data_IF_892289692038
#
_entry.id   IF_892289692038
#
_cell.length_a   1.000
_cell.length_b   1.000
_cell.length_c   1.000
_cell.angle_alpha   90.00
_cell.angle_beta   90.00
_cell.angle_gamma   90.00
#
_symmetry.space_group_name_H-M   'P 1'
#
loop_
_entity.id
_entity.type
_entity.pdbx_description
1 polymer ?
#
# COMPACT_ATOMS: atom_id res chain seq x y z
N UNK A 1 11.13 -9.55 -8.34
CA UNK A 1 12.22 -8.59 -7.81
C UNK A 1 12.15 -7.81 -6.94
N UNK A 2 12.70 -7.17 -5.96
CA UNK A 2 12.77 -5.95 -5.21
C UNK A 2 13.04 -4.88 -5.99
N UNK A 3 11.75 -3.90 -6.60
CA UNK A 3 12.37 -2.48 -7.40
C UNK A 3 12.54 -1.35 -6.50
N UNK A 4 12.97 -0.38 -6.86
CA UNK A 4 12.99 0.65 -6.17
C UNK A 4 13.35 1.78 -7.05
N UNK A 5 12.72 3.38 -6.21
CA UNK A 5 13.14 4.67 -6.63
C UNK A 5 13.82 5.13 -5.60
N UNK A 6 14.88 5.67 -6.00
CA UNK A 6 15.66 6.11 -5.74
C UNK A 6 16.68 7.97 -5.39
N UNK A 7 17.40 8.59 -4.63
CA UNK A 7 17.77 9.11 -5.19
C UNK A 7 19.36 9.47 -5.94
N UNK A 8 20.06 9.63 -6.82
CA UNK A 8 21.29 9.25 -6.98
C UNK A 8 21.18 10.46 -7.25
N UNK A 9 22.70 10.78 -6.87
CA UNK A 9 23.68 11.90 -6.19
C UNK A 9 22.59 12.77 -5.76
N UNK A 10 21.91 12.71 -5.16
CA UNK A 10 21.13 13.41 -3.97
C UNK A 10 20.21 14.02 -4.55
N UNK A 11 19.40 14.31 -6.04
CA UNK A 11 18.65 14.71 -6.32
C UNK A 11 18.31 14.08 -7.19
N UNK A 12 18.43 13.09 -8.26
CA UNK A 12 18.00 12.51 -9.17
C UNK A 12 17.39 11.36 -9.20
N UNK A 13 15.94 11.59 -9.56
CA UNK A 13 15.44 10.16 -9.08
C UNK A 13 15.62 8.73 -10.20
N UNK A 14 16.09 7.41 -9.62
CA UNK A 14 16.48 6.73 -10.46
C UNK A 14 15.97 5.43 -10.18
N UNK A 15 15.59 4.24 -11.26
CA UNK A 15 15.03 2.91 -10.76
C UNK A 15 16.12 2.02 -10.68
N UNK A 16 15.72 1.60 -9.51
CA UNK A 16 17.20 0.08 -9.33
C UNK A 16 16.20 -1.07 -8.74
N UNK A 17 17.19 -2.33 -8.69
CA UNK A 17 16.79 -3.21 -8.44
C UNK A 17 17.78 -3.98 -7.10
N UNK A 18 17.18 -4.54 -6.04
CA UNK A 18 17.75 -5.05 -5.01
C UNK A 18 18.68 -6.07 -5.69
N UNK A 19 19.74 -6.20 -5.37
CA UNK A 19 20.42 -7.13 -5.26
C UNK A 19 20.73 -8.24 -4.14
N UNK A 20 19.94 -9.24 -3.56
CA UNK A 20 20.23 -9.70 -2.31
C UNK A 20 19.35 -8.66 -1.22
N UNK A 21 19.00 -8.07 -0.52
CA UNK A 21 18.41 -7.13 0.55
C UNK A 21 19.23 -6.49 1.22
N UNK A 22 20.42 -5.92 0.38
CA UNK A 22 21.48 -4.83 0.80
C UNK A 22 21.66 -3.77 0.21
N UNK A 23 21.59 -3.98 -1.47
CA UNK A 23 22.15 -3.43 -2.31
C UNK A 23 21.66 -2.71 -3.83
N UNK A 24 21.79 -1.49 -3.81
CA UNK A 24 20.84 -0.90 -5.11
C UNK A 24 21.51 -1.46 -6.33
N UNK A 25 21.02 -2.17 -7.69
CA UNK A 25 21.71 -1.66 -8.67
C UNK A 25 21.27 -0.90 -9.62
N UNK A 26 21.86 -0.02 -9.98
CA UNK A 26 21.35 1.06 -11.21
C UNK A 26 20.80 0.66 -12.68
N UNK A 27 19.37 0.16 -12.71
CA UNK A 27 19.18 -0.46 -13.73
C UNK A 27 19.68 0.03 -15.27
N UNK A 28 19.25 1.48 -14.85
CA UNK A 28 19.88 2.64 -16.55
C UNK A 28 20.89 2.23 -16.45
N UNK A 29 21.81 2.04 -15.67
CA UNK A 29 23.60 2.39 -15.97
C UNK A 29 24.03 1.27 -16.28
N UNK A 30 23.55 0.19 -15.63
CA UNK A 30 24.17 -1.25 -16.09
C UNK A 30 23.20 -1.41 -17.32
N UNK A 31 22.44 -1.64 -17.53
CA UNK A 31 21.52 -1.25 -19.48
C UNK A 31 22.61 -0.90 -20.39
N UNK A 32 22.87 0.35 -20.08
CA UNK A 32 23.98 1.00 -20.76
C UNK A 32 25.42 0.64 -21.04
N UNK A 33 25.55 0.01 -19.84
CA UNK A 33 26.98 -0.84 -19.95
C UNK A 33 27.05 -1.75 -20.76
N UNK A 34 25.74 -2.34 -20.88
CA UNK A 34 25.85 -3.83 -21.58
C UNK A 34 25.15 -3.55 -22.99
N UNK A 35 25.06 -2.76 -23.22
CA UNK A 35 24.44 -1.98 -24.37
C UNK A 35 22.92 -2.69 -24.99
N UNK A 36 22.10 -2.60 -23.97
CA UNK A 36 20.73 -2.95 -24.22
C UNK A 36 20.18 -1.74 -24.05
N UNK A 37 18.73 -1.36 -24.13
CA UNK A 37 17.95 -0.04 -24.47
C UNK A 37 18.13 -0.01 -22.85
N UNK A 38 17.94 1.30 -22.83
CA UNK A 38 17.82 2.39 -21.45
C UNK A 38 16.09 2.49 -21.48
N UNK A 39 15.01 2.63 -22.41
CA UNK A 39 13.79 2.83 -22.27
C UNK A 39 12.79 2.63 -21.29
N UNK A 40 13.15 1.27 -20.77
CA UNK A 40 12.20 0.81 -19.59
C UNK A 40 13.10 0.86 -18.70
N UNK A 41 13.96 1.79 -18.30
CA UNK A 41 14.56 2.03 -17.00
C UNK A 41 14.79 3.51 -16.69
N UNK A 42 14.05 4.51 -17.59
CA UNK A 42 14.04 5.77 -17.50
C UNK A 42 13.39 5.79 -16.12
N UNK A 43 12.24 5.21 -15.56
CA UNK A 43 11.61 5.66 -14.33
C UNK A 43 10.66 3.88 -13.61
N UNK A 44 10.81 3.90 -12.72
CA UNK A 44 9.26 2.76 -12.12
C UNK A 44 8.11 2.65 -13.23
N UNK A 45 7.52 3.76 -13.27
CA UNK A 45 6.37 3.91 -14.83
C UNK A 45 6.87 3.24 -16.10
N UNK A 46 7.96 3.96 -16.59
CA UNK A 46 8.44 3.41 -17.57
C UNK A 46 8.64 1.88 -17.66
N UNK A 47 9.11 1.44 -16.64
CA UNK A 47 9.40 -0.25 -16.32
C UNK A 47 7.93 -1.23 -16.63
N UNK A 48 6.34 -0.49 -15.55
CA UNK A 48 5.77 -1.07 -15.74
C UNK A 48 4.89 -0.96 -16.84
N UNK A 49 4.82 -0.12 -17.91
CA UNK A 49 4.54 0.09 -18.82
C UNK A 49 5.10 -0.53 -19.73
N UNK A 50 6.31 -1.29 -20.20
CA UNK A 50 7.18 -2.04 -20.52
C UNK A 50 6.87 -3.71 -20.55
N UNK A 51 5.70 -3.57 -19.85
CA UNK A 51 5.25 -5.26 -18.99
C UNK A 51 6.29 -6.00 -18.79
N UNK A 52 5.90 -7.57 -19.48
CA UNK A 52 6.71 -8.29 -19.21
C UNK A 52 8.26 -8.20 -19.98
N UNK A 53 8.54 -7.70 -21.10
CA UNK A 53 9.84 -7.48 -21.86
C UNK A 53 10.43 -6.33 -21.21
N UNK A 54 9.74 -5.45 -20.46
CA UNK A 54 10.69 -4.42 -19.63
C UNK A 54 11.23 -5.36 -18.52
N UNK A 55 10.54 -6.51 -17.68
CA UNK A 55 10.95 -7.03 -16.42
C UNK A 55 12.30 -7.87 -16.74
N UNK A 56 11.85 -8.75 -18.20
CA UNK A 56 12.62 -9.59 -18.55
C UNK A 56 13.97 -8.99 -18.72
N UNK A 57 14.28 -7.94 -19.72
CA UNK A 57 15.18 -6.92 -19.68
C UNK A 57 15.79 -6.74 -18.47
N UNK A 58 15.46 -6.53 -17.14
CA UNK A 58 15.46 -6.32 -15.72
C UNK A 58 15.93 -7.45 -15.02
N UNK A 59 15.60 -8.73 -15.57
CA UNK A 59 16.22 -9.62 -14.96
C UNK A 59 17.50 -9.76 -15.87
N UNK A 60 17.65 -10.01 -17.23
CA UNK A 60 19.20 -10.01 -17.59
C UNK A 60 20.03 -9.02 -17.16
N UNK A 61 19.31 -7.41 -16.51
CA UNK A 61 20.48 -7.01 -16.15
C UNK A 61 21.30 -7.36 -14.79
N UNK A 62 20.50 -7.82 -13.81
CA UNK A 62 20.64 -8.15 -12.99
C UNK A 62 21.77 -9.56 -12.94
N UNK A 63 21.03 -10.56 -14.01
CA UNK A 63 22.12 -11.70 -13.90
C UNK A 63 23.34 -11.20 -14.24
N UNK A 64 23.62 -10.68 -15.11
CA UNK A 64 24.94 -10.15 -15.75
C UNK A 64 25.47 -9.76 -14.87
N UNK A 65 25.23 -8.21 -13.93
CA UNK A 65 25.73 -8.18 -12.78
C UNK A 65 26.20 -8.73 -11.51
N UNK A 66 25.29 -9.89 -11.53
CA UNK A 66 25.72 -11.36 -11.00
C UNK A 66 27.27 -11.54 -11.02
N UNK A 67 27.11 -12.18 -12.44
CA UNK A 67 27.83 -13.16 -13.27
C UNK A 67 28.97 -12.11 -13.45
N UNK A 68 29.36 -11.22 -13.51
CA UNK A 68 30.16 -10.53 -14.17
C UNK A 68 31.01 -9.95 -12.92
N UNK A 69 30.14 -10.06 -11.84
CA UNK A 69 30.79 -9.24 -10.08
C UNK A 69 30.81 -7.72 -10.71
N UNK A 70 29.77 -7.26 -11.00
CA UNK A 70 30.04 -5.91 -11.37
C UNK A 70 29.71 -4.87 -9.73
N UNK A 71 30.03 -4.25 -9.04
CA UNK A 71 30.05 -3.61 -7.89
C UNK A 71 29.87 -1.86 -7.86
N UNK A 72 30.65 -1.59 -9.26
CA UNK A 72 30.12 -0.18 -9.32
C UNK A 72 29.26 0.51 -9.93
N UNK A 73 28.37 -0.34 -10.10
CA UNK A 73 27.20 0.38 -10.13
C UNK A 73 25.67 0.04 -9.09
N UNK A 74 26.47 -0.68 -7.87
CA UNK A 74 25.70 -1.22 -6.77
C UNK A 74 25.86 0.15 -5.69
N UNK A 75 24.61 0.24 -5.02
CA UNK A 75 24.42 1.48 -4.18
C UNK A 75 23.77 0.72 -2.71
N UNK A 76 24.69 0.70 -1.60
CA UNK A 76 24.28 -0.13 -0.33
C UNK A 76 22.98 0.40 -0.08
N UNK A 77 21.58 0.05 0.01
CA UNK A 77 20.52 0.24 0.73
C UNK A 77 20.13 1.24 1.97
N UNK A 78 21.51 0.99 2.83
CA UNK A 78 21.53 1.83 3.79
C UNK A 78 21.88 3.20 3.69
N UNK A 79 22.30 2.96 2.58
CA UNK A 79 23.31 4.75 2.26
C UNK A 79 22.03 5.69 1.42
N UNK A 80 20.98 5.28 0.59
CA UNK A 80 20.28 5.54 -0.70
C UNK A 80 19.14 6.04 0.09
N UNK A 81 18.77 6.95 -0.32
CA UNK A 81 17.45 8.10 -0.29
C UNK A 81 16.04 7.31 -0.99
N UNK A 82 15.39 6.65 -0.80
CA UNK A 82 14.39 5.83 -1.32
C UNK A 82 12.81 7.27 -1.28
N UNK A 83 12.40 6.94 -2.40
CA UNK A 83 11.07 7.46 -2.56
C UNK A 83 10.27 6.44 -2.45
N UNK A 84 9.18 6.83 -3.11
CA UNK A 84 7.90 5.86 -3.08
C UNK A 84 8.36 5.37 -4.68
N UNK A 85 8.35 4.04 -4.54
CA UNK A 85 8.50 3.25 -5.64
C UNK A 85 7.88 3.82 -7.04
N UNK A 86 7.05 3.77 -6.54
CA UNK A 86 5.81 4.90 -7.78
C UNK A 86 6.02 6.14 -7.19
N UNK A 87 6.42 7.33 -7.40
CA UNK A 87 6.30 8.82 -6.60
C UNK A 87 5.33 9.23 -6.76
N UNK A 88 4.41 9.38 -8.40
CA UNK A 88 3.42 10.18 -8.58
C UNK A 88 2.40 8.70 -9.80
N UNK A 89 1.83 7.90 -9.07
CA UNK A 89 0.78 7.07 -9.87
C UNK A 89 0.11 7.70 -10.84
N UNK A 90 -0.01 6.65 -11.82
CA UNK A 90 -1.50 7.24 -12.66
C UNK A 90 -2.61 7.88 -12.19
N UNK A 91 -3.23 6.71 -10.74
CA UNK A 91 -3.86 7.13 -10.19
C UNK A 91 -3.76 6.26 -8.73
N UNK A 92 -4.65 7.09 -7.72
CA UNK A 92 -4.40 6.37 -6.69
C UNK A 92 -5.91 5.78 -5.97
N UNK A 93 -6.50 4.45 -5.89
CA UNK A 93 -7.17 3.75 -5.18
C UNK A 93 -7.02 3.52 -3.81
N UNK A 94 -8.29 3.29 -2.80
CA UNK A 94 -7.87 2.72 -1.59
C UNK A 94 -9.28 2.16 -1.08
N UNK A 95 -9.44 1.05 -1.08
CA UNK A 95 -10.18 -0.25 -0.50
C UNK A 95 -10.60 0.04 0.56
N UNK A 96 -11.43 -1.31 0.63
CA UNK A 96 -12.03 -1.28 2.82
C UNK A 96 -12.70 -2.70 2.42
N UNK A 97 -11.30 -3.95 2.50
CA UNK A 97 -11.37 -4.97 2.10
C UNK A 97 -11.40 -5.67 3.38
N UNK A 98 -11.47 -5.13 4.30
CA UNK A 98 -11.11 -6.06 5.85
C UNK A 98 -12.54 -5.76 6.99
N UNK A 99 -13.18 -6.93 7.04
CA UNK A 99 -14.48 -7.18 7.97
C UNK A 99 -14.29 -6.53 8.98
N UNK A 100 -12.98 -6.78 9.83
CA UNK A 100 -12.68 -6.23 10.86
C UNK A 100 -12.75 -5.21 11.66
N UNK A 101 -11.91 -4.59 10.10
CA UNK A 101 -11.85 -3.11 10.28
C UNK A 101 -12.85 -2.28 10.48
N UNK A 102 -14.74 -2.54 9.88
CA UNK A 102 -15.86 -2.00 9.67
C UNK A 102 -16.00 -2.50 11.39
N UNK A 103 -15.94 -3.53 12.08
CA UNK A 103 -16.67 -3.88 12.93
C UNK A 103 -15.61 -3.48 14.34
N UNK A 104 -14.77 -3.12 13.89
CA UNK A 104 -14.03 -2.56 15.11
C UNK A 104 -14.26 -0.69 15.25
N UNK A 105 -14.42 -0.16 13.85
CA UNK A 105 -14.72 1.05 13.40
C UNK A 105 -15.75 1.38 14.11
N UNK A 106 -17.09 0.31 13.77
CA UNK A 106 -18.25 1.12 14.64
C UNK A 106 -18.59 0.41 15.87
N UNK A 107 -17.59 -0.35 16.37
CA UNK A 107 -17.59 -0.60 18.05
C UNK A 107 -16.84 0.73 18.76
N UNK A 108 -16.23 1.11 18.16
CA UNK A 108 -15.13 2.35 18.85
C UNK A 108 -15.98 3.41 18.61
N UNK A 109 -16.25 4.03 17.61
CA UNK A 109 -16.91 4.98 17.48
C UNK A 109 -18.71 5.12 17.30
N UNK A 110 -19.52 4.45 17.07
CA UNK A 110 -20.54 4.29 16.34
C UNK A 110 -21.43 3.91 18.10
N UNK A 111 -21.04 2.50 18.51
CA UNK A 111 -21.71 2.34 18.92
C UNK A 111 -20.86 1.74 20.58
N UNK A 112 -20.01 2.72 20.89
CA UNK A 112 -19.51 1.98 22.20
C UNK A 112 -20.06 1.69 23.80
N UNK A 113 -21.31 2.42 23.51
CA UNK A 113 -22.39 2.00 24.46
C UNK A 113 -22.91 0.43 24.47
N UNK A 114 -22.89 -0.01 23.05
CA UNK A 114 -23.27 -1.35 22.53
C UNK A 114 -22.57 -2.34 22.03
N UNK A 115 -21.34 -1.82 21.93
CA UNK A 115 -19.96 -2.83 22.07
C UNK A 115 -20.02 -4.15 22.49
N UNK A 116 -20.33 -4.07 23.54
CA UNK A 116 -20.55 -5.54 24.59
C UNK A 116 -21.35 -5.96 24.02
N UNK A 117 -22.91 -5.92 23.71
CA UNK A 117 -23.50 -6.29 23.33
C UNK A 117 -23.64 -7.17 22.15
N UNK A 118 -22.80 -6.19 21.15
CA UNK A 118 -22.65 -6.42 19.57
C UNK A 118 -21.63 -7.75 19.62
N UNK A 119 -20.63 -7.70 20.66
CA UNK A 119 -19.92 -8.70 20.71
C UNK A 119 -20.55 -10.04 21.19
N UNK A 120 -21.12 -10.10 22.49
CA UNK A 120 -22.12 -11.44 22.82
C UNK A 120 -22.95 -11.64 21.68
N UNK A 121 -23.51 -11.00 20.32
CA UNK A 121 -24.24 -11.73 19.80
C UNK A 121 -23.38 -12.03 19.06
N UNK A 122 -22.72 -11.54 18.39
CA UNK A 122 -21.65 -12.32 17.49
C UNK A 122 -20.61 -13.30 18.15
N UNK A 123 -20.64 -13.67 19.21
CA UNK A 123 -19.79 -15.01 19.98
C UNK A 123 -21.45 -16.03 19.96
N UNK A 124 -22.53 -15.60 19.98
CA UNK A 124 -23.90 -16.46 20.22
C UNK A 124 -24.26 -16.93 18.91
N UNK A 125 -24.13 -15.96 17.81
CA UNK A 125 -24.85 -16.32 16.66
C UNK A 125 -24.59 -15.78 15.12
N UNK A 126 -22.57 -15.73 15.41
CA UNK A 126 -22.10 -15.17 14.62
C UNK A 126 -22.42 -13.49 13.67
N UNK A 127 -21.38 -13.56 12.86
CA UNK A 127 -20.95 -12.02 12.27
C UNK A 127 -22.02 -11.44 11.50
N UNK A 128 -22.63 -12.30 11.20
CA UNK A 128 -23.70 -12.03 10.30
C UNK A 128 -25.09 -11.29 10.57
N UNK A 129 -24.90 -11.25 12.55
CA UNK A 129 -26.25 -10.96 13.00
C UNK A 129 -25.46 -9.50 13.55
N UNK A 130 -24.45 -8.73 13.03
CA UNK A 130 -23.55 -7.85 14.32
C UNK A 130 -23.95 -6.47 13.78
N UNK A 131 -24.13 -5.74 14.29
CA UNK A 131 -25.09 -4.25 13.81
C UNK A 131 -23.71 -3.69 12.09
N UNK A 132 -22.74 -4.13 12.37
CA UNK A 132 -21.96 -3.77 11.33
C UNK A 132 -22.50 -4.34 9.98
N UNK A 133 -23.01 -5.64 10.21
CA UNK A 133 -23.62 -5.83 8.65
C UNK A 133 -25.03 -5.08 8.32
N UNK A 134 -26.08 -4.31 8.97
CA UNK A 134 -27.05 -4.25 9.45
C UNK A 134 -26.83 -2.78 8.69
N UNK A 135 -25.61 -1.82 9.29
CA UNK A 135 -25.19 -0.66 8.51
C UNK A 135 -24.16 -0.34 7.52
N UNK A 136 -23.74 -1.48 7.11
CA UNK A 136 -23.27 -1.44 5.97
C UNK A 136 -23.49 -2.45 4.66
N UNK A 137 -24.57 -2.53 4.58
CA UNK A 137 -25.16 -3.52 4.11
C UNK A 137 -24.35 -3.45 2.23
N UNK A 138 -24.27 -2.56 2.13
CA UNK A 138 -23.64 -2.14 0.82
C UNK A 138 -22.44 -2.50 0.23
N UNK A 139 -21.24 -2.76 1.70
CA UNK A 139 -20.04 -3.09 1.71
C UNK A 139 -20.39 -4.74 1.59
N UNK A 140 -21.54 -5.30 2.04
CA UNK A 140 -21.21 -6.99 1.78
C UNK A 140 -21.55 -7.43 0.51
N UNK A 141 -22.87 -6.37 -0.10
CA UNK A 141 -22.72 -6.60 -1.68
C UNK A 141 -21.48 -6.51 -2.52
N UNK A 142 -20.89 -5.26 -2.55
CA UNK A 142 -19.61 -5.20 -3.33
C UNK A 142 -18.37 -4.67 -2.46
N UNK A 143 -17.61 -4.92 -3.19
CA UNK A 143 -15.73 -3.55 -2.75
C UNK A 143 -16.36 -2.15 -3.13
N UNK A 144 -15.84 -1.80 -1.72
CA UNK A 144 -16.00 -0.01 -2.24
C UNK A 144 -14.56 0.13 -1.67
N UNK A 145 -14.43 1.42 -2.61
CA UNK A 145 -13.13 2.23 -2.61
C UNK A 145 -13.56 3.78 -2.88
N UNK A 146 -12.44 4.37 -2.69
CA UNK A 146 -12.46 6.06 -2.76
C UNK A 146 -11.51 6.42 -3.88
N UNK A 147 -11.20 7.24 -4.12
CA UNK A 147 -10.03 7.91 -5.09
C UNK A 147 -9.30 8.90 -3.98
N UNK A 148 -7.78 8.73 -3.79
CA UNK A 148 -6.84 9.99 -3.05
C UNK A 148 -6.26 10.26 -4.25
N UNK A 149 -5.51 11.74 -4.19
CA UNK A 149 -4.84 12.46 -4.16
C UNK A 149 -3.82 11.82 -4.50
N UNK A 150 -3.00 11.39 -5.76
CA UNK A 150 -1.78 10.99 -6.55
C UNK A 150 -0.29 11.95 -5.98
N UNK A 151 -0.65 13.16 -5.75
CA UNK A 151 0.33 13.92 -5.55
C UNK A 151 0.51 14.18 -3.96
N UNK A 152 0.01 13.58 -2.71
CA UNK A 152 0.50 13.47 -1.80
C UNK A 152 0.83 12.01 -1.26
N UNK A 153 1.59 11.75 -2.48
CA UNK A 153 2.37 10.62 -2.32
C UNK A 153 3.97 10.60 -1.68
N UNK A 154 4.11 9.68 -0.76
CA UNK A 154 5.63 9.67 -0.01
C UNK A 154 6.56 8.43 0.13
N UNK A 155 7.56 8.67 0.25
CA UNK A 155 8.58 7.41 0.40
C UNK A 155 8.97 6.77 1.44
N UNK A 156 9.64 6.05 1.91
CA UNK A 156 10.18 5.40 3.28
C UNK A 156 11.52 6.67 3.79
N UNK A 157 11.11 6.92 4.75
CA UNK A 157 11.73 8.21 5.54
C UNK A 157 11.16 9.18 5.21
N UNK A 158 10.44 9.73 4.66
CA UNK A 158 9.42 10.67 4.52
C UNK A 158 9.02 10.86 5.67
N UNK A 159 9.03 12.86 6.50
CA UNK A 159 8.44 13.47 7.21
C UNK A 159 6.87 13.34 6.60
N UNK A 160 6.10 13.43 7.51
CA UNK A 160 4.68 13.56 7.37
C UNK A 160 3.95 14.21 8.15
N UNK A 161 3.64 15.66 7.72
CA UNK A 161 3.25 16.76 8.52
C UNK A 161 1.82 16.56 9.13
N UNK A 162 1.52 16.77 10.28
CA UNK A 162 -0.17 17.20 10.69
C UNK A 162 -0.49 18.16 10.31
N UNK A 163 -1.54 17.64 9.47
CA UNK A 163 -2.44 18.88 9.02
C UNK A 163 -3.07 19.55 10.24
N UNK A 164 -2.76 21.24 10.08
CA UNK A 164 -3.34 21.87 10.85
C UNK A 164 -4.23 22.16 11.47
N UNK A 165 -5.80 21.55 10.52
CA UNK A 165 -7.02 21.32 11.52
C UNK A 165 -7.09 19.75 12.00
N UNK A 166 -6.16 19.16 11.94
CA UNK A 166 -6.43 17.68 12.39
C UNK A 166 -6.05 17.61 13.64
N UNK A 167 -6.48 16.71 14.57
CA UNK A 167 -6.64 16.62 16.06
C UNK A 167 -6.11 15.17 16.50
N UNK A 168 -6.59 14.33 15.52
CA UNK A 168 -6.70 12.80 15.80
C UNK A 168 -5.92 12.29 14.66
N UNK A 169 -4.74 12.36 14.30
CA UNK A 169 -3.71 12.10 13.51
C UNK A 169 -3.57 10.45 13.56
N UNK A 170 -4.01 9.80 12.59
CA UNK A 170 -3.85 8.12 12.37
C UNK A 170 -2.95 7.64 11.43
N UNK A 171 -2.53 6.07 11.45
CA UNK A 171 -2.31 5.51 10.54
C UNK A 171 -2.89 4.60 10.16
N UNK A 172 -2.70 3.42 9.02
CA UNK A 172 -3.27 2.63 8.22
C UNK A 172 -2.31 1.58 7.81
N UNK A 173 -2.44 0.69 8.28
CA UNK A 173 -1.71 -0.36 8.17
C UNK A 173 -2.50 -1.17 6.84
N UNK A 174 -1.74 -0.96 5.36
CA UNK A 174 -2.45 -1.87 4.59
C UNK A 174 -1.06 -2.16 3.72
N UNK A 175 -1.72 -3.58 2.46
CA UNK A 175 -0.96 -3.67 1.28
C UNK A 175 -1.41 -3.02 0.07
N UNK A 176 -0.94 -2.72 -1.03
CA UNK A 176 -1.15 -2.24 -2.03
C UNK A 176 -0.87 -2.84 -3.28
N UNK A 177 -1.27 -2.73 -4.50
CA UNK A 177 -0.82 -3.51 -5.73
C UNK A 177 -0.95 -2.02 -6.68
N UNK A 178 -0.21 -2.23 -7.55
CA UNK A 178 0.25 -2.13 -8.58
C UNK A 178 -0.23 -2.17 -9.74
N UNK A 179 -0.96 -1.81 -10.99
CA UNK A 179 -1.42 -2.34 -12.08
C UNK A 179 -0.40 -2.29 -12.90
N UNK A 180 0.00 -3.49 -13.80
CA UNK A 180 0.53 -4.02 -14.85
C UNK A 180 0.29 -3.65 -16.47
N UNK A 181 -0.95 -4.43 -16.36
CA UNK A 181 -1.83 -4.68 -17.71
C UNK A 181 -2.70 -3.68 -17.60
N UNK A 182 -3.27 -3.18 -18.62
CA UNK A 182 -4.57 -2.72 -19.02
C UNK A 182 -5.33 -3.51 -19.10
N UNK A 183 -6.68 -3.00 -18.86
CA UNK A 183 -7.95 -3.62 -18.97
C UNK A 183 -9.24 -3.40 -18.43
N UNK A 184 -10.07 -3.55 -18.90
CA UNK A 184 -11.40 -3.18 -18.59
C UNK A 184 -12.56 -4.62 -18.64
N UNK A 185 -13.43 -4.52 -17.41
CA UNK A 185 -13.58 -5.58 -17.26
C UNK A 185 -14.23 -6.79 -17.38
N UNK A 186 -12.42 -6.86 -16.28
CA UNK A 186 -11.76 -7.71 -16.12
C UNK A 186 -12.36 -8.79 -14.95
N UNK A 187 -12.44 -10.30 -15.49
CA UNK A 187 -13.29 -11.36 -14.15
C UNK A 187 -12.03 -11.63 -13.20
N UNK A 188 -12.43 -11.50 -11.85
CA UNK A 188 -11.51 -11.55 -11.02
C UNK A 188 -10.34 -13.07 -10.97
N UNK A 189 -11.39 -13.91 -11.94
CA UNK A 189 -10.44 -15.44 -12.11
C UNK A 189 -9.60 -14.83 -12.98
N UNK A 190 -9.24 -13.28 -13.46
CA UNK A 190 -7.84 -13.22 -14.28
C UNK A 190 -7.14 -12.42 -13.98
N UNK A 191 -7.90 -11.18 -12.95
CA UNK A 191 -7.46 -10.17 -12.41
C UNK A 191 -5.94 -10.26 -12.02
N UNK A 192 -5.49 -11.10 -11.32
CA UNK A 192 -3.95 -11.21 -11.00
C UNK A 192 -3.10 -11.24 -12.29
N UNK A 193 -3.65 -11.42 -13.39
CA UNK A 193 -2.79 -10.83 -14.50
C UNK A 193 -2.07 -9.43 -14.81
N UNK A 194 -3.04 -8.66 -14.26
CA UNK A 194 -2.92 -7.51 -14.44
C UNK A 194 -2.00 -6.77 -12.93
N UNK A 195 -2.03 -7.37 -12.30
CA UNK A 195 -1.28 -7.14 -11.20
C UNK A 195 0.61 -6.86 -11.45
N UNK A 196 1.56 -5.98 -11.08
CA UNK A 196 2.91 -5.74 -11.57
C UNK A 196 3.09 -6.32 -10.05
N UNK A 197 2.71 -6.02 -8.96
CA UNK A 197 3.71 -5.99 -7.92
C UNK A 197 2.84 -5.38 -6.58
N UNK A 198 3.43 -5.44 -5.30
CA UNK A 198 3.13 -5.44 -4.24
C UNK A 198 4.13 -4.61 -3.44
N UNK A 199 3.74 -3.12 -2.87
CA UNK A 199 4.42 -2.64 -2.01
C UNK A 199 3.23 -2.35 -0.64
N UNK A 200 4.17 -2.19 0.42
CA UNK A 200 3.19 -1.50 1.75
C UNK A 200 2.70 -0.21 1.48
N UNK A 201 1.59 0.05 1.77
CA UNK A 201 1.12 1.55 2.48
C UNK A 201 0.75 1.57 3.84
N UNK A 202 0.68 2.94 3.49
CA UNK A 202 0.32 4.12 4.90
C UNK A 202 -0.35 5.04 4.62
N UNK A 203 -2.23 4.63 4.76
CA UNK A 203 -2.80 5.58 3.89
C UNK A 203 -3.19 6.78 6.01
N UNK A 204 -2.54 7.58 5.81
CA UNK A 204 -2.94 8.43 7.08
C UNK A 204 -3.89 8.97 6.86
N UNK A 205 -4.05 9.38 8.05
CA UNK A 205 -5.70 9.85 8.12
C UNK A 205 -5.59 10.60 9.21
N UNK A 206 -6.48 12.04 9.17
CA UNK A 206 -6.64 13.29 9.84
C UNK A 206 -8.18 13.17 10.25
N UNK A 207 -8.60 11.66 11.40
CA UNK A 207 -10.11 11.18 11.41
C UNK A 207 -10.74 12.06 11.71
N UNK A 208 -10.94 13.32 12.76
CA UNK A 208 -11.75 14.36 12.52
C UNK A 208 -12.00 15.03 12.05
N UNK A 209 -11.33 15.05 10.31
CA UNK A 209 -11.63 15.50 9.24
C UNK A 209 -12.72 14.63 8.71
N UNK A 210 -12.16 13.77 8.35
CA UNK A 210 -12.67 12.07 7.80
C UNK A 210 -13.77 11.99 8.27
N UNK A 211 -14.44 12.01 9.31
CA UNK A 211 -15.62 11.94 9.99
C UNK A 211 -16.82 13.19 9.27
N UNK A 212 -16.16 14.53 9.62
CA UNK A 212 -16.87 15.24 9.31
C UNK A 212 -17.46 15.22 7.46
N UNK A 213 -16.16 14.74 6.95
CA UNK A 213 -16.79 14.86 5.42
C UNK A 213 -17.75 13.19 5.10
N UNK A 214 -17.35 12.48 5.77
CA UNK A 214 -18.57 11.33 5.70
C UNK A 214 -19.90 11.56 5.99
N UNK A 215 -19.94 12.47 6.93
CA UNK A 215 -20.93 13.09 7.31
C UNK A 215 -22.08 13.61 6.49
N UNK A 216 -21.11 14.13 5.40
CA UNK A 216 -21.64 14.97 4.13
C UNK A 216 -21.98 14.07 2.77
N UNK A 217 -21.82 12.40 3.20
CA UNK A 217 -22.00 11.45 2.49
C UNK A 217 -21.42 11.09 0.75
N UNK A 218 -20.48 11.71 0.64
CA UNK A 218 -19.47 12.13 -0.27
C UNK A 218 -17.97 11.53 -0.60
N UNK A 219 -17.58 10.97 0.67
CA UNK A 219 -16.31 9.56 1.22
C UNK A 219 -15.30 10.87 1.47
N UNK A 220 -14.26 10.51 1.95
CA UNK A 220 -13.25 11.10 2.57
C UNK A 220 -12.85 12.25 1.34
N UNK A 221 -11.83 12.98 1.69
CA UNK A 221 -11.17 14.30 1.20
C UNK A 221 -10.20 14.63 1.37
N UNK A 222 -10.23 15.60 2.43
CA UNK A 222 -9.32 16.58 3.28
C UNK A 222 -8.83 15.67 4.45
N UNK A 223 -9.67 14.14 5.17
CA UNK A 223 -9.06 13.76 5.94
C UNK A 223 -7.98 13.13 5.45
N UNK A 224 -8.09 12.92 3.66
CA UNK A 224 -6.96 11.80 3.49
C UNK A 224 -5.65 12.69 2.20
N UNK A 225 -6.35 13.72 1.59
CA UNK A 225 -5.47 14.50 0.60
C UNK A 225 -4.67 15.68 0.93
N UNK A 226 -4.07 15.52 1.86
CA UNK A 226 -2.85 16.06 2.79
C UNK A 226 -1.80 15.84 2.04
N UNK A 227 -0.78 16.75 2.05
CA UNK A 227 0.71 16.54 1.73
C UNK A 227 1.01 15.44 2.92
N UNK A 228 1.74 14.39 2.08
CA UNK A 228 2.37 13.21 2.96
C UNK A 228 1.36 12.42 3.31
N UNK A 229 0.50 12.27 2.50
CA UNK A 229 -1.08 11.53 3.60
C UNK A 229 -0.93 10.16 3.08
N UNK A 230 -0.47 9.80 1.98
CA UNK A 230 -0.28 8.04 1.02
C UNK A 230 1.07 8.24 1.32
N UNK A 231 1.46 7.24 2.13
CA UNK A 231 3.02 6.62 1.80
C UNK A 231 3.09 5.13 1.65
N UNK A 232 4.37 4.96 0.51
CA UNK A 232 4.32 4.03 0.08
C UNK A 232 5.64 3.23 -0.29
N UNK A 233 6.05 2.12 0.07
CA UNK A 233 7.66 1.25 -0.29
C UNK A 233 7.83 0.24 0.94
N UNK A 234 8.95 -0.03 1.45
CA UNK A 234 10.17 0.39 0.94
C UNK A 234 10.62 0.07 -0.74
N UNK A 235 9.94 -0.84 -1.01
CA UNK A 235 10.05 -1.62 -2.22
C UNK A 235 8.74 -1.79 -3.11
N UNK A 236 8.83 -2.31 -3.84
CA UNK A 236 7.61 -2.86 -5.09
C UNK A 236 8.36 -4.23 -5.51
N UNK A 237 7.41 -5.16 -4.75
CA UNK A 237 8.05 -6.84 -5.02
C UNK A 237 7.30 -7.05 -6.05
N UNK A 238 7.77 -7.38 -7.11
CA UNK A 238 7.26 -7.90 -8.70
C UNK A 238 6.09 -8.91 -8.41
N UNK A 239 5.34 -9.22 -9.10
CA UNK A 239 4.14 -10.47 -8.99
C UNK A 239 4.94 -11.93 -8.41
N UNK A 240 5.63 -12.23 -9.47
CA UNK A 240 6.23 -13.41 -9.71
C UNK A 240 7.06 -14.03 -7.74
N UNK A 241 7.17 -12.43 -7.64
CA UNK A 241 8.59 -13.02 -6.18
C UNK A 241 7.07 -13.44 -4.73
N UNK A 242 6.02 -12.51 -5.40
CA UNK A 242 4.72 -12.62 -4.30
C UNK A 242 3.75 -13.15 -5.14
N UNK A 243 4.18 -15.00 -4.74
CA UNK A 243 3.02 -16.00 -5.82
C UNK A 243 1.61 -16.17 -5.36
N UNK A 244 1.73 -15.71 -3.89
CA UNK A 244 0.10 -15.93 -3.22
C UNK A 244 0.25 -14.62 -2.17
N UNK A 245 -0.44 -13.49 -2.31
CA UNK A 245 -0.74 -12.40 -1.55
C UNK A 245 -1.97 -13.18 -0.71
N UNK A 246 -2.48 -13.95 -0.59
CA UNK A 246 -3.38 -14.14 0.24
C UNK A 246 -2.99 -14.32 1.86
N UNK A 247 -2.17 -14.60 2.31
CA UNK A 247 -1.44 -14.91 3.29
C UNK A 247 -0.14 -14.14 3.57
N UNK A 248 -0.16 -12.83 3.65
CA UNK A 248 1.17 -11.91 3.60
C UNK A 248 0.54 -11.61 5.66
N UNK A 249 1.35 -11.52 5.89
CA UNK A 249 1.40 -11.14 7.74
C UNK A 249 2.06 -9.43 7.45
N UNK A 250 1.06 -8.34 7.92
CA UNK A 250 1.66 -7.16 8.13
C UNK A 250 1.50 -7.20 10.19
N UNK A 251 2.31 -6.02 10.17
CA UNK A 251 2.58 -5.65 11.40
C UNK A 251 2.81 -3.72 11.42
N UNK A 252 2.04 -3.27 12.33
CA UNK A 252 2.89 -1.91 12.77
C UNK A 252 3.42 -1.45 13.67
N UNK A 253 4.32 -0.64 13.24
CA UNK A 253 5.07 -0.58 15.28
C UNK A 253 5.23 1.20 15.46
N UNK A 254 4.66 2.12 16.10
CA UNK A 254 4.79 3.03 16.78
C UNK A 254 6.07 3.25 17.50
N UNK A 255 6.99 3.92 17.50
CA UNK A 255 7.81 4.18 18.07
C UNK A 255 8.62 2.70 18.61
N UNK A 256 8.64 1.50 17.88
CA UNK A 256 9.10 0.60 18.04
C UNK A 256 8.43 -0.60 18.84
N UNK A 257 7.58 -0.20 19.04
CA UNK A 257 6.42 -0.90 20.08
C UNK A 257 5.02 -1.23 18.96
N UNK A 258 5.00 -3.04 18.80
CA UNK A 258 3.87 -3.14 17.60
C UNK A 258 2.43 -2.86 18.47
N UNK A 259 1.91 -1.81 17.60
CA UNK A 259 0.17 -1.28 17.79
C UNK A 259 -0.84 -2.67 17.36
N UNK A 260 -0.36 -2.37 15.86
CA UNK A 260 -1.13 -3.59 14.75
C UNK A 260 -0.52 -4.71 14.34
N UNK A 261 -1.57 -5.68 14.14
CA UNK A 261 -1.14 -7.07 13.37
C UNK A 261 -2.13 -7.09 12.61
N UNK A 262 -2.10 -7.93 11.38
CA UNK A 262 -3.09 -7.70 10.66
C UNK A 262 -2.77 -9.63 9.44
N UNK A 263 -2.89 -9.86 8.51
CA UNK A 263 -2.98 -11.05 7.79
C UNK A 263 -3.73 -10.56 6.62
N UNK A 264 -3.47 -11.02 4.83
CA UNK A 264 -4.07 -10.50 4.47
C UNK A 264 -5.21 -11.70 3.98
N UNK A 265 -4.85 -13.15 4.98
CA UNK A 265 -5.61 -13.99 5.08
C UNK A 265 -7.06 -13.63 5.72
N UNK A 266 -7.73 -12.51 6.21
CA UNK A 266 -8.68 -11.54 6.75
C UNK A 266 -8.94 -10.81 5.97
N UNK A 267 -8.69 -10.80 4.65
CA UNK A 267 -9.62 -10.22 3.58
C UNK A 267 -10.58 -10.77 2.79
N UNK A 268 -11.98 -9.83 3.43
CA UNK A 268 -13.45 -10.32 2.75
C UNK A 268 -13.30 -10.30 1.47
N UNK A 269 -12.59 -9.52 0.79
CA UNK A 269 -12.79 -8.54 -0.75
C UNK A 269 -11.17 -9.21 -1.06
N UNK A 270 -10.65 -10.22 -2.21
CA UNK A 270 -9.60 -10.43 -2.70
C UNK A 270 -9.48 -8.72 -3.38
N UNK A 271 -8.05 -9.02 -3.46
CA UNK A 271 -7.78 -7.97 -5.20
C UNK A 271 -8.26 -7.91 -6.11
N UNK A 272 -8.29 -9.56 -6.47
CA UNK A 272 -9.22 -9.56 -7.52
C UNK A 272 -10.18 -9.34 -7.78
N UNK A 273 -11.16 -9.51 -6.80
CA UNK A 273 -12.98 -9.05 -6.42
C UNK A 273 -12.73 -7.61 -6.43
N UNK A 274 -11.76 -6.87 -6.06
CA UNK A 274 -11.40 -5.66 -6.42
C UNK A 274 -10.72 -5.00 -7.64
N UNK A 275 -9.83 -5.61 -8.39
CA UNK A 275 -9.98 -4.94 -9.73
C UNK A 275 -11.37 -5.31 -10.71
N UNK A 276 -11.97 -6.80 -10.08
CA UNK A 276 -13.36 -6.58 -11.20
C UNK A 276 -14.22 -5.56 -10.95
N UNK A 277 -14.34 -5.26 -9.66
CA UNK A 277 -15.35 -4.49 -9.30
C UNK A 277 -15.02 -2.72 -9.77
N UNK A 278 -13.96 -2.53 -9.59
CA UNK A 278 -12.98 -1.35 -10.20
C UNK A 278 -13.08 -1.29 -11.99
N UNK A 279 -12.72 -2.02 -12.32
CA UNK A 279 -12.86 -2.46 -13.91
C UNK A 279 -14.20 -2.50 -14.69
N UNK A 280 -15.26 -2.04 -13.97
CA UNK A 280 -16.11 -2.46 -14.77
C UNK A 280 -16.50 -1.20 -15.76
N UNK A 281 -17.05 -1.67 -16.60
CA UNK A 281 -16.92 -0.16 -17.57
C UNK A 281 -16.30 1.15 -17.33
N UNK A 282 -14.84 0.53 -17.03
CA UNK A 282 -13.64 1.69 -16.68
C UNK A 282 -11.94 0.93 -17.22
N UNK A 283 -11.57 1.65 -17.56
CA UNK A 283 -10.32 0.80 -17.92
C UNK A 283 -9.36 0.92 -16.79
N UNK A 284 -8.71 0.03 -16.77
CA UNK A 284 -7.14 0.27 -15.67
C UNK A 284 -6.33 0.50 -16.50
N UNK A 285 -4.87 1.42 -16.36
CA UNK A 285 -3.84 1.66 -16.80
C UNK A 285 -2.63 1.03 -16.10
N UNK A 286 -1.49 0.36 -16.73
CA UNK A 286 -0.42 0.46 -15.97
C UNK A 286 0.14 2.03 -14.61
N UNK A 287 0.26 1.42 -13.73
CA UNK A 287 1.17 2.10 -12.78
C UNK A 287 0.14 2.97 -11.81
N UNK A 288 -1.30 2.35 -12.42
CA UNK A 288 -2.46 2.61 -10.92
C UNK A 288 -2.29 2.07 -9.85
N UNK A 289 -2.63 2.51 -8.45
CA UNK A 289 -2.52 1.90 -7.14
C UNK A 289 -3.70 1.93 -7.04
N UNK A 290 -3.65 0.45 -6.11
CA UNK A 290 -4.84 0.24 -5.35
C UNK A 290 -4.77 -0.45 -4.19
N UNK A 291 -4.86 0.55 -3.13
CA UNK A 291 -4.91 0.00 -1.41
C UNK A 291 -5.44 -1.20 -0.96
N UNK A 292 -5.59 -2.28 -0.51
CA UNK A 292 -6.07 -2.80 0.26
C UNK A 292 -7.45 -2.74 1.18
N UNK A 293 -6.99 -1.51 1.90
CA UNK A 293 -7.72 -0.91 3.19
C UNK A 293 -7.43 -1.40 4.44
N UNK A 294 -7.56 -1.05 5.63
CA UNK A 294 -6.64 -0.86 7.07
C UNK A 294 -7.07 -2.65 7.19
N UNK A 295 -5.72 -3.26 7.50
CA UNK A 295 -5.52 -4.58 7.49
C UNK A 295 -5.79 -5.10 8.72
N UNK A 296 -7.11 -5.35 8.78
CA UNK A 296 -7.23 -5.92 10.46
C UNK A 296 -8.10 -7.13 10.74
N UNK A 297 -7.83 -8.08 11.80
CA UNK A 297 -8.25 -9.43 11.73
C UNK A 297 -8.48 -9.34 12.92
N UNK A 298 -9.07 -10.57 13.22
CA UNK A 298 -10.33 -11.08 14.56
C UNK A 298 -9.07 -10.98 16.15
N UNK A 299 -8.22 -10.75 15.84
CA UNK A 299 -7.22 -10.75 16.70
C UNK A 299 -6.18 -9.54 16.32
N UNK A 300 -6.09 -8.94 15.76
CA UNK A 300 -4.92 -8.24 15.58
C UNK A 300 -6.03 -6.50 15.42
N UNK A 301 -5.74 -5.58 15.12
CA UNK A 301 -6.17 -3.58 14.47
C UNK A 301 -5.14 -3.53 13.75
N UNK A 302 -6.04 -3.04 13.16
CA UNK A 302 -4.96 -1.85 11.48
C UNK A 302 -5.09 -0.39 11.32
N UNK A 303 -5.29 -0.48 12.44
CA UNK A 303 -5.20 1.45 12.97
C UNK A 303 -5.04 1.72 14.17
N UNK A 304 -4.93 3.03 14.33
CA UNK A 304 -4.56 3.44 15.78
C UNK A 304 -6.64 3.69 16.16
N UNK A 305 -7.23 4.38 15.10
CA UNK A 305 -8.54 4.70 15.81
C UNK A 305 -9.64 3.42 15.93
N UNK A 306 -9.17 1.65 15.48
CA UNK A 306 -9.82 1.18 16.52
C UNK A 306 -9.13 0.69 17.75
N UNK A 307 -8.32 1.36 18.14
CA UNK A 307 -7.65 1.23 19.26
C UNK A 307 -7.97 2.55 20.62
N UNK A 308 -8.69 3.63 19.63
CA UNK A 308 -8.45 4.73 20.50
C UNK A 308 -7.44 5.83 20.86
N UNK A 309 -6.73 5.22 19.71
CA UNK A 309 -5.50 5.74 20.15
C UNK A 309 -4.79 6.63 18.50
N UNK A 310 -3.77 7.75 19.06
CA UNK A 310 -3.67 8.63 17.84
C UNK A 310 -2.15 8.70 18.17
N UNK A 311 -1.46 8.94 16.43
CA UNK A 311 -0.44 9.59 16.59
C UNK A 311 -0.25 11.03 17.49
N UNK A 312 1.05 11.48 17.38
CA UNK A 312 1.71 13.15 17.78
C UNK A 312 2.66 13.15 17.09
N UNK A 313 3.27 14.60 16.83
CA UNK A 313 4.66 14.80 16.51
C UNK A 313 5.33 14.22 17.31
N UNK A 314 6.64 14.12 16.06
CA UNK A 314 7.73 12.93 16.67
C UNK A 314 7.79 11.62 16.61
N UNK A 315 6.37 11.28 16.81
CA UNK A 315 6.20 9.38 16.38
C UNK A 315 6.46 9.06 15.47
N UNK A 316 7.64 7.77 15.54
CA UNK A 316 7.96 7.20 13.94
C UNK A 316 7.34 5.76 13.99
N UNK A 317 6.64 6.06 13.01
CA UNK A 317 5.57 4.71 12.07
C UNK A 317 6.32 3.81 11.36
N UNK A 318 6.34 2.63 11.72
CA UNK A 318 7.02 1.62 10.70
C UNK A 318 6.08 0.45 10.40
N UNK A 319 5.21 0.27 9.25
CA UNK A 319 4.68 -0.76 8.73
C UNK A 319 5.87 -1.65 8.22
N UNK A 320 5.19 -3.21 8.67
CA UNK A 320 6.54 -3.81 8.22
C UNK A 320 5.56 -5.24 7.71
N UNK A 321 6.22 -5.94 6.78
CA UNK A 321 5.44 -7.00 5.69
C UNK A 321 6.91 -7.96 5.40
N UNK A 322 6.56 -9.36 5.66
CA UNK A 322 7.97 -10.37 5.48
C UNK A 322 7.33 -10.11 3.36
N UNK A 323 9.06 -11.00 3.12
CA UNK A 323 9.57 -10.11 1.58
C UNK A 323 9.07 -8.84 1.00
N UNK A 324 8.32 -8.19 1.78
CA UNK A 324 8.75 -6.24 1.18
C UNK A 324 9.67 -5.73 1.77
N UNK A 325 9.63 -5.73 3.63
CA UNK A 325 10.55 -5.06 4.42
C UNK A 325 9.47 -4.19 5.29
N UNK A 326 10.68 -2.83 5.87
CA UNK A 326 9.52 -1.67 6.20
C UNK A 326 9.23 -0.93 5.83
N UNK A 327 8.08 0.10 5.78
CA UNK A 327 8.00 1.29 4.90
C UNK A 327 8.20 2.20 6.52
N UNK A 328 9.10 2.86 6.69
CA UNK A 328 8.98 3.71 7.90
C UNK A 328 9.01 5.58 7.91
N UNK A 329 7.74 6.31 8.21
CA UNK A 329 7.84 7.64 8.06
C UNK A 329 7.69 8.16 9.61
N UNK A 330 8.51 9.49 10.13
CA UNK A 330 8.12 10.28 10.99
C UNK A 330 7.26 11.47 10.74
N UNK A 331 6.31 11.28 11.97
CA UNK A 331 5.19 12.37 12.00
C UNK A 331 5.87 13.78 12.55
N UNK A 332 5.30 14.90 11.83
CA UNK A 332 6.34 16.11 12.13
C UNK A 332 4.69 17.14 12.48
#
# INVERSE_FOLDING_TARGET
MKLVTWLKNGDEAALGALTGDDDIVDLKAAATLFGMSEAPFESMLSLIRSGEGGLDAARQVMVRISEEGITDLCTPLGAAKLLAPLPVPESVRDAMAFEDHIINCIRVQGLKKLAGIDEAIEKKWGRRYTLARFINRAWYERPVYYKSNRFSVVGHDAEVPIPSYCRRFDYELELGIVIGKAGANIPAARAGEHIFGYTLFNDFSARDEQMQEMKGRLGPAKGKDFNGGNAMGPVLVTRDEIPDPSNITLAARVNGREWSRGSTADMHWSFEEIIQAVSRDETLYPGEFIGSGTCSGRQGRGCGLEMGRFLSSGDTVELVAEGIGTLRNRVI
#
